data_IF_899282051123
#
_entry.id   IF_899282051123
#
_cell.length_a   1.000
_cell.length_b   1.000
_cell.length_c   1.000
_cell.angle_alpha   90.00
_cell.angle_beta   90.00
_cell.angle_gamma   90.00
#
_symmetry.space_group_name_H-M   'P 1'
#
loop_
_entity.id
_entity.type
_entity.pdbx_description
1 polymer ?
#
# COMPACT_ATOMS: atom_id res chain seq x y z
N UNK A 1 27.46 5.79 -25.51
CA UNK A 1 27.56 7.19 -24.58
C UNK A 1 26.14 7.37 -24.59
N UNK A 2 25.34 7.06 -23.72
CA UNK A 2 24.30 6.50 -23.04
C UNK A 2 23.94 7.75 -22.29
N UNK A 3 23.29 9.31 -22.51
CA UNK A 3 23.07 10.02 -21.52
C UNK A 3 22.69 9.81 -20.12
N UNK A 4 23.34 9.92 -19.18
CA UNK A 4 22.11 9.57 -17.79
C UNK A 4 21.52 10.86 -17.63
N UNK A 5 20.80 11.42 -18.39
CA UNK A 5 20.80 12.95 -18.01
C UNK A 5 18.50 13.08 -18.14
N UNK A 6 18.04 12.16 -18.52
CA UNK A 6 16.78 12.39 -18.93
C UNK A 6 15.52 11.53 -17.73
N UNK A 7 15.87 10.60 -17.15
CA UNK A 7 15.14 10.26 -15.43
C UNK A 7 14.69 11.23 -15.05
N UNK A 8 12.91 11.11 -15.17
CA UNK A 8 12.60 11.43 -14.34
C UNK A 8 12.48 11.34 -13.04
N UNK A 9 12.47 12.42 -12.12
CA UNK A 9 13.44 11.61 -10.50
C UNK A 9 12.10 10.82 -9.96
N UNK A 10 10.62 10.96 -10.40
CA UNK A 10 9.73 10.25 -9.65
C UNK A 10 9.27 8.94 -10.53
N UNK A 11 10.23 8.35 -11.53
CA UNK A 11 10.37 7.13 -12.30
C UNK A 11 11.67 6.13 -11.82
N UNK A 12 12.75 7.29 -11.57
CA UNK A 12 13.80 6.28 -10.87
C UNK A 12 13.43 6.17 -9.32
N UNK A 13 12.65 6.89 -8.73
CA UNK A 13 11.51 6.34 -7.30
C UNK A 13 11.47 5.34 -7.83
N UNK A 14 10.01 5.24 -8.27
CA UNK A 14 9.36 4.36 -8.42
C UNK A 14 10.23 3.20 -8.69
N UNK A 15 10.90 2.76 -10.00
CA UNK A 15 11.74 1.38 -9.72
C UNK A 15 12.66 1.11 -9.12
N UNK A 16 13.25 1.86 -8.61
CA UNK A 16 13.91 1.44 -6.97
C UNK A 16 12.82 0.89 -5.78
N UNK A 17 11.38 1.88 -5.26
CA UNK A 17 10.91 1.36 -5.07
C UNK A 17 10.35 -0.26 -5.42
N UNK A 18 9.74 -0.49 -6.76
CA UNK A 18 9.49 -2.01 -6.93
C UNK A 18 11.03 -3.15 -6.72
N UNK A 19 11.81 -2.59 -6.63
CA UNK A 19 12.76 -3.28 -6.54
C UNK A 19 13.05 -3.89 -5.34
N UNK A 20 12.88 -3.00 -4.02
CA UNK A 20 13.05 -2.92 -2.86
C UNK A 20 11.89 -3.67 -2.07
N UNK A 21 10.43 -3.70 -2.71
CA UNK A 21 9.69 -4.24 -1.91
C UNK A 21 9.38 -5.15 -2.29
N UNK A 22 9.18 -6.58 -1.17
CA UNK A 22 9.06 -7.84 -1.31
C UNK A 22 7.42 -7.32 -2.13
N UNK A 23 6.58 -9.19 -2.43
CA UNK A 23 5.30 -9.14 -2.75
C UNK A 23 4.54 -9.44 -1.54
N UNK A 24 3.50 -9.36 -1.07
CA UNK A 24 2.35 -10.37 -0.29
C UNK A 24 2.52 -11.55 -0.73
N UNK A 25 2.47 -12.81 0.67
CA UNK A 25 2.92 -13.83 0.96
C UNK A 25 1.43 -14.44 0.22
N UNK A 26 1.62 -15.51 -0.58
CA UNK A 26 -0.09 -16.16 -1.02
C UNK A 26 -0.78 -16.54 0.13
N UNK A 27 -0.15 -16.99 1.44
CA UNK A 27 -0.70 -16.81 2.74
C UNK A 27 -1.39 -15.84 2.98
N UNK A 28 -0.91 -14.93 3.14
CA UNK A 28 -1.90 -13.07 3.35
C UNK A 28 -2.45 -13.17 2.43
N UNK A 29 -2.72 -12.92 1.38
CA UNK A 29 -3.61 -12.91 0.09
C UNK A 29 -4.67 -13.91 0.43
N UNK A 30 -4.53 -15.41 0.28
CA UNK A 30 -5.42 -16.62 0.52
C UNK A 30 -6.17 -15.77 2.05
N UNK A 31 -5.61 -15.31 3.20
CA UNK A 31 -6.48 -14.91 4.53
C UNK A 31 -7.38 -13.94 3.83
N UNK A 32 -6.96 -12.77 3.35
CA UNK A 32 -7.36 -11.71 2.92
C UNK A 32 -8.41 -12.12 1.95
N UNK A 33 -8.38 -13.05 1.28
CA UNK A 33 -9.52 -13.12 0.59
C UNK A 33 -10.75 -14.21 0.74
N UNK A 34 -9.89 -15.00 1.73
CA UNK A 34 -11.28 -15.56 2.92
C UNK A 34 -11.91 -14.44 4.13
N UNK A 35 -11.25 -13.48 4.28
CA UNK A 35 -11.94 -12.95 5.38
C UNK A 35 -12.66 -11.27 4.51
N UNK A 36 -12.12 -10.81 3.45
CA UNK A 36 -12.80 -10.14 2.58
C UNK A 36 -14.07 -10.41 1.43
N UNK A 37 -14.19 -12.08 1.50
CA UNK A 37 -14.55 -12.38 0.42
C UNK A 37 -14.65 -12.21 -1.04
N UNK A 38 -13.15 -12.01 -0.97
CA UNK A 38 -12.31 -11.46 -2.27
C UNK A 38 -12.21 -12.32 -3.35
N UNK A 39 -12.59 -12.10 -4.35
CA UNK A 39 -12.39 -13.74 -5.48
C UNK A 39 -13.25 -12.85 -6.93
N UNK A 40 -13.49 -13.22 -7.89
CA UNK A 40 -13.58 -13.02 -9.29
C UNK A 40 -14.92 -12.24 -9.51
N UNK A 41 -14.41 -11.04 -9.64
CA UNK A 41 -15.42 -9.81 -10.32
C UNK A 41 -16.01 -9.19 -8.80
N UNK A 42 -15.15 -9.31 -7.95
CA UNK A 42 -15.15 -8.16 -6.49
C UNK A 42 -15.23 -6.88 -6.52
N UNK A 43 -15.33 -5.97 -6.73
CA UNK A 43 -14.94 -4.51 -6.70
C UNK A 43 -14.18 -4.18 -5.88
N UNK A 44 -13.28 -3.66 -6.40
CA UNK A 44 -11.96 -3.44 -5.29
C UNK A 44 -11.59 -2.03 -5.62
N UNK A 45 -11.12 -0.96 -4.61
CA UNK A 45 -10.23 0.13 -4.88
C UNK A 45 -9.15 -0.35 -3.72
N UNK A 46 -7.79 -0.12 -4.54
CA UNK A 46 -6.57 -0.31 -4.23
C UNK A 46 -5.89 1.00 -4.42
N UNK A 47 -5.97 1.54 -2.72
CA UNK A 47 -5.72 2.88 -2.42
C UNK A 47 -4.36 2.95 -2.26
N UNK A 48 -3.65 3.96 -2.93
CA UNK A 48 -2.23 4.50 -2.11
C UNK A 48 -1.21 3.51 -3.17
N UNK A 49 -1.63 2.89 -4.44
CA UNK A 49 -1.60 1.61 -5.17
C UNK A 49 0.28 1.67 -5.39
N UNK A 50 0.59 2.74 -5.29
CA UNK A 50 1.82 2.87 -5.59
C UNK A 50 2.77 2.72 -7.18
N UNK A 51 3.61 1.43 -7.39
CA UNK A 51 3.86 0.61 -8.88
C UNK A 51 2.71 -0.42 -8.75
N UNK A 52 1.77 -0.96 -8.09
CA UNK A 52 0.86 -1.60 -8.29
C UNK A 52 1.27 -3.17 -7.90
N UNK A 53 2.13 -3.27 -6.78
CA UNK A 53 2.33 -4.30 -6.01
C UNK A 53 1.41 -5.10 -5.98
N UNK A 54 0.37 -4.69 -4.77
CA UNK A 54 -0.89 -5.09 -4.54
C UNK A 54 -1.48 -5.34 -5.63
N UNK A 55 -2.24 -4.82 -6.39
CA UNK A 55 -2.59 -4.50 -7.51
C UNK A 55 -2.93 -5.44 -8.42
N UNK A 56 -1.48 -5.94 -8.59
CA UNK A 56 -1.68 -7.01 -9.73
C UNK A 56 -1.74 -8.47 -8.91
N UNK A 57 -1.34 -8.57 -7.26
CA UNK A 57 -1.99 -9.79 -6.73
C UNK A 57 -3.34 -9.98 -6.85
N UNK A 58 -4.01 -8.53 -6.51
CA UNK A 58 -5.66 -8.80 -6.47
C UNK A 58 -6.32 -9.27 -7.89
N UNK A 59 -5.36 -8.65 -8.73
CA UNK A 59 -6.06 -9.05 -10.46
C UNK A 59 -5.96 -10.65 -10.32
N UNK A 60 -4.65 -11.41 -10.24
CA UNK A 60 -4.40 -12.23 -9.84
C UNK A 60 -5.54 -13.19 -9.02
N UNK A 61 -6.34 -12.74 -8.22
CA UNK A 61 -7.00 -13.61 -7.23
C UNK A 61 -8.55 -13.22 -8.23
N UNK A 62 -8.72 -12.85 -9.05
CA UNK A 62 -10.11 -12.50 -9.92
C UNK A 62 -10.58 -11.15 -9.51
N UNK A 63 -9.79 -10.33 -8.89
CA UNK A 63 -10.52 -9.23 -8.54
C UNK A 63 -10.98 -8.12 -9.26
N UNK A 64 -11.94 -7.34 -9.71
CA UNK A 64 -11.98 -6.06 -10.45
C UNK A 64 -11.60 -4.95 -9.32
N UNK A 65 -10.47 -4.26 -10.47
CA UNK A 65 -9.48 -3.78 -9.30
C UNK A 65 -9.49 -2.41 -10.21
N UNK A 66 -9.56 -1.46 -9.49
CA UNK A 66 -9.85 0.03 -9.73
C UNK A 66 -8.21 0.80 -8.62
N UNK A 67 -7.25 1.17 -9.28
CA UNK A 67 -6.14 1.65 -8.73
C UNK A 67 -6.37 3.49 -8.14
N UNK A 68 -6.15 4.02 -7.28
CA UNK A 68 -5.94 5.41 -7.17
C UNK A 68 -4.90 5.50 -6.67
N UNK A 69 -3.49 6.42 -7.05
CA UNK A 69 -2.61 6.42 -6.80
C UNK A 69 -1.80 8.32 -7.11
N UNK A 70 -2.05 8.78 -6.38
CA UNK A 70 -1.54 10.43 -6.36
C UNK A 70 -0.36 11.09 -7.24
N UNK A 71 0.73 9.76 -7.05
CA UNK A 71 1.81 9.72 -7.88
C UNK A 71 2.17 9.74 -9.46
N UNK A 72 2.24 10.63 -9.87
CA UNK A 72 2.18 10.27 -11.45
C UNK A 72 3.35 9.22 -12.19
N UNK A 73 4.43 9.39 -11.87
CA UNK A 73 5.74 7.82 -11.91
C UNK A 73 4.85 7.37 -11.20
N UNK A 74 4.56 6.96 -9.99
CA UNK A 74 4.02 5.53 -10.12
C UNK A 74 2.50 4.99 -10.44
N UNK A 75 1.97 6.04 -10.93
CA UNK A 75 0.83 5.27 -11.86
C UNK A 75 1.74 4.86 -13.61
N UNK A 76 2.82 5.71 -14.10
CA UNK A 76 2.56 5.38 -15.30
C UNK A 76 3.28 3.78 -14.91
N UNK A 77 4.03 3.47 -13.93
CA UNK A 77 4.24 2.49 -13.77
C UNK A 77 3.68 0.89 -13.48
N UNK A 78 2.89 1.44 -12.63
CA UNK A 78 1.60 0.62 -12.57
C UNK A 78 1.07 0.09 -13.79
N UNK A 79 0.45 1.14 -14.69
CA UNK A 79 -0.57 0.90 -15.89
C UNK A 79 0.52 0.36 -16.92
N UNK A 80 2.06 0.36 -16.42
CA UNK A 80 2.83 -0.80 -17.65
C UNK A 80 3.41 -2.29 -16.69
N UNK A 81 2.87 -2.20 -15.46
CA UNK A 81 3.41 -3.72 -14.78
C UNK A 81 1.61 -4.79 -14.99
N UNK A 82 0.42 -3.46 -14.97
CA UNK A 82 -1.06 -4.44 -14.66
C UNK A 82 -1.52 -3.46 -15.61
N UNK A 83 -1.20 -4.08 -17.20
CA UNK A 83 -2.35 -3.39 -18.10
C UNK A 83 -3.57 -3.71 -18.25
N UNK A 84 -4.50 -2.79 -18.24
CA UNK A 84 -5.93 -3.04 -18.14
C UNK A 84 -6.60 -2.87 -17.20
N UNK A 85 -5.74 -2.41 -15.99
CA UNK A 85 -6.75 -2.25 -14.88
C UNK A 85 -6.64 -0.74 -14.81
N UNK A 86 -7.87 0.15 -14.58
CA UNK A 86 -7.74 1.72 -14.23
C UNK A 86 -7.19 2.02 -13.24
N UNK A 87 -6.41 3.24 -13.70
CA UNK A 87 -5.35 3.92 -12.70
C UNK A 87 -5.96 5.06 -13.02
N UNK A 88 -6.11 5.62 -11.49
CA UNK A 88 -7.27 7.12 -11.23
C UNK A 88 -5.69 7.73 -10.95
N UNK A 89 -5.92 9.50 -11.43
CA UNK A 89 -5.42 10.33 -10.20
C UNK A 89 -6.01 10.57 -9.01
N UNK A 90 -5.58 10.69 -7.39
CA UNK A 90 -6.60 10.67 -6.73
C UNK A 90 -5.75 10.48 -5.39
N UNK A 91 -6.28 11.26 -4.46
CA UNK A 91 -5.71 10.74 -2.80
C UNK A 91 -6.39 9.89 -2.24
N UNK A 92 -6.07 9.67 -0.96
CA UNK A 92 -7.03 8.97 -0.23
C UNK A 92 -8.15 9.59 0.77
N UNK A 93 -7.77 11.04 0.46
CA UNK A 93 -8.70 12.36 1.16
C UNK A 93 -9.77 12.86 -0.18
N UNK A 94 -9.28 12.51 -0.98
CA UNK A 94 -10.26 12.92 -2.62
C UNK A 94 -10.13 11.86 -3.36
N UNK A 95 -11.24 10.19 -3.09
CA UNK A 95 -11.08 9.19 -3.97
C UNK A 95 -12.27 9.75 -5.08
N UNK A 96 -11.41 9.54 -6.16
CA UNK A 96 -12.49 9.87 -7.62
C UNK A 96 -13.31 8.40 -8.08
N UNK A 97 -13.89 7.82 -6.72
CA UNK A 97 -15.12 6.78 -7.31
C UNK A 97 -16.20 7.52 -6.63
N UNK A 98 -17.40 6.86 -7.67
CA UNK A 98 -18.68 7.06 -6.77
C UNK A 98 -18.86 6.72 -5.63
N UNK A 99 -19.93 6.95 -4.57
CA UNK A 99 -20.45 6.70 -3.24
C UNK A 99 -20.99 5.17 -3.25
N UNK A 100 -20.37 4.10 -2.72
CA UNK A 100 -21.40 3.18 -2.29
C UNK A 100 -20.76 2.23 -3.72
N UNK A 101 -19.64 2.20 -4.28
CA UNK A 101 -19.02 2.05 -5.48
C UNK A 101 -18.39 0.61 -5.72
N UNK A 102 -17.69 0.28 -4.29
CA UNK A 102 -16.62 -1.14 -4.30
C UNK A 102 -16.85 -1.98 -2.90
N UNK A 103 -16.41 -3.17 -2.52
CA UNK A 103 -16.91 -3.62 -1.58
C UNK A 103 -15.69 -3.95 -0.87
N UNK A 104 -14.41 -3.29 -1.54
CA UNK A 104 -13.02 -3.60 -0.50
C UNK A 104 -12.28 -2.42 -1.14
N UNK A 105 -11.58 -2.03 0.31
CA UNK A 105 -10.58 -0.87 0.11
C UNK A 105 -9.47 -1.31 0.42
N UNK A 106 -8.75 -1.79 0.06
CA UNK A 106 -7.35 -1.92 0.11
C UNK A 106 -6.33 -1.37 0.26
N UNK A 107 -5.10 -0.80 1.16
CA UNK A 107 -4.03 -0.21 1.05
C UNK A 107 -2.77 -0.63 1.65
N UNK A 108 -1.88 -0.80 1.22
CA UNK A 108 -0.51 -1.76 0.97
C UNK A 108 0.36 -0.38 1.22
N UNK A 109 0.78 -0.79 2.40
CA UNK A 109 2.39 0.21 3.17
C UNK A 109 1.95 1.63 2.78
N UNK A 110 0.49 2.20 2.22
CA UNK A 110 0.20 3.12 2.10
C UNK A 110 -0.61 4.27 3.54
N UNK A 111 -1.43 3.49 4.22
CA UNK A 111 -2.21 4.32 5.21
C UNK A 111 -1.71 4.88 5.89
N UNK A 112 -0.14 4.89 6.54
CA UNK A 112 0.32 5.86 7.20
C UNK A 112 0.99 7.07 6.85
N UNK A 113 0.49 7.22 5.38
CA UNK A 113 0.68 8.58 4.36
C UNK A 113 -1.12 9.50 4.47
N UNK A 114 -1.53 9.02 4.54
CA UNK A 114 -3.16 9.37 4.38
C UNK A 114 -3.14 10.35 6.04
N UNK A 115 -4.13 11.79 5.48
CA UNK A 115 -4.82 11.98 7.03
C UNK A 115 -5.63 11.26 7.29
N UNK A 116 -5.79 10.69 8.15
CA UNK A 116 -6.48 9.19 8.77
C UNK A 116 -7.79 9.70 8.83
N UNK A 117 -8.41 10.49 9.15
CA UNK A 117 -9.69 11.40 9.57
C UNK A 117 -10.25 11.27 8.49
N UNK A 118 -9.73 12.28 7.19
CA UNK A 118 -10.34 12.85 6.16
C UNK A 118 -10.60 11.58 4.97
N UNK A 119 -9.63 10.40 5.33
CA UNK A 119 -9.13 9.21 4.68
C UNK A 119 -10.84 7.85 4.92
N UNK A 120 -10.46 7.78 6.03
CA UNK A 120 -11.72 7.53 6.44
C UNK A 120 -13.54 7.46 6.27
N UNK A 121 -13.51 9.23 6.05
CA UNK A 121 -14.40 9.50 5.20
C UNK A 121 -14.65 9.09 3.83
N UNK A 122 -13.60 9.22 3.07
CA UNK A 122 -13.93 9.05 1.71
C UNK A 122 -13.59 7.21 1.76
N UNK A 123 -12.79 6.97 2.98
CA UNK A 123 -13.30 5.17 2.41
C UNK A 123 -14.88 4.39 2.82
N UNK A 124 -15.32 5.47 3.67
CA UNK A 124 -16.56 4.59 4.30
C UNK A 124 -17.59 5.50 2.85
N UNK A 125 -17.23 6.58 2.30
CA UNK A 125 -18.48 6.99 0.95
C UNK A 125 -18.20 6.04 0.04
N UNK A 126 -17.02 5.50 0.04
CA UNK A 126 -17.13 4.76 -1.36
C UNK A 126 -17.17 3.35 -1.22
N UNK A 127 -17.09 2.70 -0.03
CA UNK A 127 -17.06 1.68 0.48
C UNK A 127 -19.31 1.19 0.41
N UNK A 128 -19.29 -0.02 -0.04
CA UNK A 128 -20.72 -0.39 -0.08
C UNK A 128 -20.96 -0.90 1.48
N UNK A 129 -22.39 -0.86 1.87
CA UNK A 129 -22.68 -0.99 3.00
C UNK A 129 -21.76 -3.17 3.64
N UNK A 130 -21.96 -3.21 4.70
CA UNK A 130 -21.03 -4.01 4.98
C UNK A 130 -19.49 -4.51 4.23
N UNK A 131 -18.67 -2.85 3.64
CA UNK A 131 -17.82 -3.63 2.74
C UNK A 131 -16.59 -3.93 3.87
N UNK A 132 -14.83 -4.02 3.28
CA UNK A 132 -14.25 -4.34 4.44
C UNK A 132 -12.79 -3.07 3.56
N UNK A 133 -12.66 -2.95 4.88
CA UNK A 133 -10.73 -1.78 4.72
C UNK A 133 -10.27 -2.90 5.45
N UNK A 134 -9.06 -3.42 4.48
CA UNK A 134 -8.03 -3.91 4.56
C UNK A 134 -6.92 -3.41 4.49
N UNK A 135 -6.06 -3.33 5.36
CA UNK A 135 -4.50 -2.87 5.44
C UNK A 135 -3.46 -3.65 5.72
N UNK A 136 -2.86 -3.75 4.65
CA UNK A 136 -1.04 -4.76 4.65
C UNK A 136 -0.32 -3.61 4.73
N UNK A 137 0.51 -4.76 5.84
CA UNK A 137 2.25 -3.96 6.13
C UNK A 137 2.84 -5.28 5.85
N UNK A 138 4.54 -4.97 5.53
CA UNK A 138 5.66 -5.63 5.51
C UNK A 138 6.14 -5.03 6.56
N UNK A 139 5.99 -5.38 7.97
CA UNK A 139 6.86 -5.00 9.12
C UNK A 139 8.28 -5.93 9.20
N UNK A 140 9.15 -4.87 9.98
CA UNK A 140 10.74 -6.20 9.81
C UNK A 140 10.95 -6.08 11.38
N UNK A 141 11.40 -6.65 11.74
CA UNK A 141 12.12 -7.41 13.00
C UNK A 141 12.92 -6.31 13.36
N UNK A 142 12.65 -5.81 14.81
CA UNK A 142 13.00 -4.93 15.59
C UNK A 142 14.69 -5.52 15.77
N UNK A 143 14.46 -6.80 15.92
CA UNK A 143 16.05 -7.39 16.51
C UNK A 143 16.43 -7.64 15.20
N UNK A 144 18.26 -8.16 15.70
CA UNK A 144 19.13 -8.68 14.52
C UNK A 144 19.74 -7.56 13.87
N UNK A 145 20.60 -8.02 12.76
CA UNK A 145 21.05 -6.61 11.57
C UNK A 145 20.18 -5.83 11.07
N UNK A 146 18.53 -6.09 11.32
CA UNK A 146 18.10 -4.77 10.34
C UNK A 146 17.33 -4.15 11.42
N UNK A 147 17.38 -4.37 12.83
CA UNK A 147 17.09 -3.44 13.92
C UNK A 147 18.09 -3.04 14.18
N UNK A 148 19.23 -2.77 14.34
CA UNK A 148 20.73 -2.26 14.28
C UNK A 148 20.67 -0.92 12.93
N UNK A 149 20.65 -1.87 11.86
CA UNK A 149 20.27 -1.12 10.48
C UNK A 149 19.75 0.43 10.73
N UNK A 150 18.37 0.04 11.58
CA UNK A 150 17.23 1.12 12.10
C UNK A 150 17.42 2.01 12.76
N UNK A 151 18.44 1.37 14.10
CA UNK A 151 18.82 2.01 15.00
C UNK A 151 20.13 3.36 14.20
N UNK A 152 21.18 2.89 14.04
CA UNK A 152 21.82 3.82 13.40
C UNK A 152 21.27 4.54 11.98
N UNK A 153 20.26 4.39 11.60
CA UNK A 153 19.82 5.43 10.41
C UNK A 153 18.67 6.69 11.43
N UNK A 154 18.22 5.85 12.65
CA UNK A 154 17.38 6.90 13.19
C UNK A 154 18.45 7.81 14.33
N UNK A 155 19.48 7.47 14.19
CA UNK A 155 20.63 8.66 14.80
C UNK A 155 21.39 9.20 13.52
N UNK A 156 21.28 9.10 12.73
CA UNK A 156 22.11 9.55 11.30
C UNK A 156 21.03 10.73 10.77
N UNK A 157 19.88 10.47 11.20
CA UNK A 157 18.46 11.07 10.44
C UNK A 157 17.96 12.06 11.65
N UNK A 158 18.27 12.19 12.80
CA UNK A 158 17.60 12.80 13.87
C UNK A 158 16.23 12.14 14.61
N UNK A 159 16.51 11.03 14.21
CA UNK A 159 15.15 10.17 14.90
C UNK A 159 14.16 9.43 14.35
N UNK A 160 13.05 9.20 14.31
CA UNK A 160 12.07 8.31 13.45
C UNK A 160 11.38 9.50 12.61
N UNK A 161 11.31 9.16 11.56
CA UNK A 161 10.29 9.66 10.73
C UNK A 161 8.93 9.86 10.90
N UNK A 162 8.22 11.29 11.32
CA UNK A 162 6.68 10.96 11.39
C UNK A 162 6.67 11.34 10.56
N UNK A 163 4.76 10.19 10.25
CA UNK A 163 4.16 10.50 9.32
C UNK A 163 2.93 10.97 9.74
N UNK A 164 2.26 11.55 8.38
CA UNK A 164 0.74 12.11 8.69
C UNK A 164 -0.33 11.36 9.33
N UNK A 165 -0.04 9.80 9.13
CA UNK A 165 -0.60 8.90 9.82
C UNK A 165 -0.33 8.27 11.11
N UNK A 166 0.76 8.76 11.76
CA UNK A 166 0.84 8.16 12.98
C UNK A 166 -0.44 9.05 14.27
N UNK A 167 -0.94 7.51 14.58
CA UNK A 167 -1.79 7.39 15.57
C UNK A 167 -2.65 6.45 14.85
N UNK A 168 -3.21 6.47 13.60
CA UNK A 168 -4.26 5.77 12.80
C UNK A 168 -5.30 4.97 13.72
N UNK A 169 -3.92 4.07 14.49
CA UNK A 169 -4.98 2.89 15.07
C UNK A 169 -5.95 3.04 16.02
N UNK A 170 -5.44 4.23 16.57
CA UNK A 170 -6.26 4.69 17.42
C UNK A 170 -7.80 5.96 17.05
N UNK A 171 -7.20 6.39 15.81
CA UNK A 171 -8.52 6.45 15.19
C UNK A 171 -9.29 5.85 14.23
N UNK A 172 -8.77 4.79 13.98
CA UNK A 172 -9.73 3.31 13.39
C UNK A 172 -10.64 3.37 14.70
N UNK A 173 -9.63 2.81 15.91
CA UNK A 173 -10.47 1.90 16.91
C UNK A 173 -11.75 3.16 17.18
N UNK A 174 -11.52 4.06 17.51
CA UNK A 174 -12.44 5.43 17.99
C UNK A 174 -13.62 5.29 16.60
N UNK A 175 -13.28 5.44 15.40
CA UNK A 175 -14.08 5.10 14.45
C UNK A 175 -15.33 4.49 14.53
N UNK A 176 -16.61 4.76 15.01
CA UNK A 176 -18.12 4.00 14.83
C UNK A 176 -18.62 3.56 13.38
N UNK A 177 -17.68 3.96 12.38
CA UNK A 177 -18.30 3.72 11.24
C UNK A 177 -18.07 2.24 10.77
N UNK A 178 -16.96 1.81 11.55
CA UNK A 178 -16.14 0.32 11.11
C UNK A 178 -16.35 -0.55 11.90
N UNK A 179 -16.61 -1.94 12.21
CA UNK A 179 -16.98 -2.83 12.92
C UNK A 179 -15.32 -3.49 13.18
N UNK A 180 -15.14 -4.46 14.79
CA UNK A 180 -14.33 -5.35 15.05
C UNK A 180 -12.97 -4.99 14.12
N UNK A 181 -11.65 -4.78 14.22
CA UNK A 181 -10.76 -4.91 13.62
C UNK A 181 -10.37 -6.37 13.74
N UNK A 182 -10.04 -7.35 12.73
CA UNK A 182 -9.38 -8.43 13.26
C UNK A 182 -7.76 -8.24 12.19
N UNK A 183 -6.86 -9.06 12.95
CA UNK A 183 -5.40 -8.78 12.41
C UNK A 183 -4.65 -10.51 12.29
N UNK A 184 -3.34 -10.72 11.21
CA UNK A 184 -3.06 -11.79 11.15
C UNK A 184 -1.30 -11.11 10.88
N UNK A 185 -0.11 -11.87 11.52
CA UNK A 185 1.01 -12.15 10.78
C UNK A 185 1.39 -13.42 10.19
N UNK A 186 1.76 -12.75 9.46
CA UNK A 186 2.33 -14.04 8.39
C UNK A 186 3.98 -13.88 8.10
N UNK A 187 4.55 -14.96 8.28
CA UNK A 187 6.29 -14.79 8.32
C UNK A 187 6.31 -14.94 6.85
N UNK A 188 7.88 -14.05 6.32
CA UNK A 188 8.06 -14.32 5.17
C UNK A 188 9.61 -13.91 5.52
N UNK A 189 10.47 -14.87 4.62
CA UNK A 189 11.78 -14.86 4.37
C UNK A 189 11.66 -14.12 3.14
N UNK A 190 12.79 -13.31 3.46
CA UNK A 190 13.27 -12.31 2.13
C UNK A 190 14.88 -12.16 2.32
N UNK A 191 15.83 -12.83 1.27
CA UNK A 191 16.93 -12.41 0.98
C UNK A 191 16.98 -11.14 0.36
N UNK A 192 18.21 -10.44 0.90
CA UNK A 192 18.55 -9.10 0.54
C UNK A 192 20.30 -9.18 0.62
N UNK A 193 20.13 -7.53 -0.17
CA UNK A 193 21.99 -7.46 0.10
C UNK A 193 21.77 -5.94 0.59
N UNK A 194 22.74 -5.75 1.39
CA UNK A 194 22.86 -4.20 1.94
C UNK A 194 22.59 -3.20 1.08
N UNK A 195 23.16 -2.98 -0.06
CA UNK A 195 22.55 -1.93 -1.25
C UNK A 195 21.17 -1.65 -1.30
N UNK A 196 20.33 -3.40 -1.60
CA UNK A 196 19.24 -2.91 -1.67
C UNK A 196 18.32 -2.46 -0.50
N UNK A 197 18.53 -2.90 0.48
CA UNK A 197 18.38 -2.77 1.77
C UNK A 197 18.90 -0.55 2.35
N UNK A 198 19.68 -0.28 1.95
CA UNK A 198 20.21 1.25 1.55
C UNK A 198 19.34 1.75 0.42
N UNK A 199 18.80 1.42 -0.51
CA UNK A 199 17.72 2.00 -1.61
C UNK A 199 16.28 1.70 -1.38
N UNK A 200 16.05 0.99 -0.17
CA UNK A 200 14.74 1.34 0.17
C UNK A 200 14.50 2.33 1.50
N UNK A 201 16.25 2.71 2.02
CA UNK A 201 15.97 3.96 2.74
C UNK A 201 15.86 4.97 2.22
N UNK A 202 16.20 5.41 1.05
CA UNK A 202 16.22 6.76 0.54
C UNK A 202 14.82 7.33 0.22
#
# INVERSE_FOLDING_TARGET
RLSCLEQNPGQVFADRYERARPLYTARALAELAARCRLGPGTPVDDLGSGTGKLTRQLVALGADVVAVEPAAGMRRRLEAEVPGVPVLDGTAEDIPLPDASVEIVTAGQAFHWFDTHRALDEIARVLRPAGWLALLWHERPESGWSGGLWDLRAQLTGGRRAYPGDGWEEVLAADGRFGPRTSSRHDVEVTTTVDAELADSA
#
